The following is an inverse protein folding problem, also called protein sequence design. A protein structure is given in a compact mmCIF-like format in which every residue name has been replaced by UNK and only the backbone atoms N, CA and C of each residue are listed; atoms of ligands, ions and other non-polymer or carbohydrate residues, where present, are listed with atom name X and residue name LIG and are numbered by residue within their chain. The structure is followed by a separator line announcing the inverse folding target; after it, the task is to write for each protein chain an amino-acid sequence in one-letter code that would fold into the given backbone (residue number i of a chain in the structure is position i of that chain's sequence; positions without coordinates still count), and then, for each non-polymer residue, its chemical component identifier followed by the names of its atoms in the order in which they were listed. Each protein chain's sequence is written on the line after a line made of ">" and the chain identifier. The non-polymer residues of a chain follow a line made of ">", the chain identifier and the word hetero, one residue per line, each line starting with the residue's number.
data_IF_545785188325
#
_entry.id   IF_545785188325
#
_cell.length_a   1.000
_cell.length_b   1.000
_cell.length_c   1.000
_cell.angle_alpha   90.00
_cell.angle_beta   90.00
_cell.angle_gamma   90.00
#
_symmetry.space_group_name_H-M   'P 1'
#
loop_
_entity.id
_entity.type
_entity.pdbx_description
1 polymer ?
#
# COMPACT_ATOMS: atom_id res chain seq x y z
N UNK A 1 -1.53 -40.25 1.48
CA UNK A 1 -2.25 -39.53 2.39
C UNK A 1 -2.36 -39.36 3.38
N UNK A 2 -2.24 -39.88 4.60
CA UNK A 2 -1.57 -39.51 6.22
C UNK A 2 -0.52 -38.72 6.30
N UNK A 3 0.32 -39.35 5.21
CA UNK A 3 2.13 -38.67 5.29
C UNK A 3 1.41 -36.62 5.70
N UNK A 4 1.19 -35.90 4.62
CA UNK A 4 0.62 -34.50 4.03
C UNK A 4 0.32 -33.93 5.46
N UNK A 5 -0.73 -34.82 5.79
CA UNK A 5 -1.32 -33.80 7.14
C UNK A 5 -0.34 -34.00 8.24
N UNK A 6 0.28 -35.77 8.02
CA UNK A 6 1.02 -35.62 9.31
C UNK A 6 2.23 -34.52 9.44
N UNK A 7 2.48 -33.62 7.96
CA UNK A 7 3.52 -33.38 8.09
C UNK A 7 3.16 -31.37 7.92
N UNK A 8 2.58 -31.79 7.84
CA UNK A 8 1.33 -29.94 7.57
C UNK A 8 0.89 -29.45 9.06
N UNK A 9 0.53 -30.19 9.72
CA UNK A 9 0.06 -30.15 10.91
C UNK A 9 0.92 -29.51 11.54
N UNK A 10 1.79 -30.70 12.31
CA UNK A 10 3.71 -30.08 12.84
C UNK A 10 3.83 -28.80 12.30
N UNK A 11 3.99 -28.31 10.97
CA UNK A 11 4.53 -27.32 10.41
C UNK A 11 3.17 -26.29 10.91
N UNK A 12 2.13 -25.96 10.41
CA UNK A 12 1.48 -24.91 10.89
C UNK A 12 1.96 -25.04 12.29
N UNK A 13 1.83 -25.41 13.13
CA UNK A 13 1.89 -25.49 14.63
C UNK A 13 3.32 -25.07 15.30
N UNK A 14 4.31 -25.39 14.63
CA UNK A 14 5.63 -24.60 14.78
C UNK A 14 5.79 -23.14 14.32
N UNK A 15 5.15 -23.05 13.00
CA UNK A 15 5.52 -21.49 12.55
C UNK A 15 4.29 -21.01 13.74
N UNK A 16 3.19 -21.28 14.33
CA UNK A 16 2.39 -20.62 15.12
C UNK A 16 4.05 -20.44 16.53
N UNK A 17 3.97 -21.74 17.36
CA UNK A 17 5.07 -21.67 18.13
C UNK A 17 6.10 -20.33 18.00
N UNK A 18 7.10 -20.40 17.20
CA UNK A 18 8.21 -19.76 16.49
C UNK A 18 7.42 -18.47 16.65
N UNK A 19 6.17 -18.09 15.94
CA UNK A 19 5.35 -16.35 16.14
C UNK A 19 5.62 -16.32 17.33
N UNK A 20 5.31 -17.00 18.53
CA UNK A 20 5.05 -16.47 19.66
C UNK A 20 6.10 -15.68 20.00
N UNK A 21 7.62 -15.85 20.22
CA UNK A 21 8.80 -15.69 20.42
C UNK A 21 8.69 -14.04 19.61
N UNK A 22 8.04 -13.80 19.08
CA UNK A 22 8.10 -12.33 18.43
C UNK A 22 7.50 -11.80 19.66
N UNK A 23 8.14 -10.25 19.28
CA UNK A 23 7.45 -9.19 20.11
C UNK A 23 6.97 -7.99 19.39
N UNK A 24 6.69 -8.34 18.40
CA UNK A 24 5.93 -7.02 17.77
C UNK A 24 4.90 -7.63 16.95
N UNK A 25 3.61 -7.42 16.79
CA UNK A 25 2.12 -7.86 15.82
C UNK A 25 2.82 -7.92 14.48
N UNK A 26 3.75 -6.57 13.96
CA UNK A 26 4.62 -6.81 12.69
C UNK A 26 5.04 -7.61 12.70
N UNK A 27 6.65 -8.10 13.03
CA UNK A 27 6.84 -9.17 13.01
C UNK A 27 6.43 -10.66 13.05
N UNK A 28 5.26 -10.87 13.58
CA UNK A 28 4.61 -11.93 13.55
C UNK A 28 3.64 -12.06 12.56
N UNK A 29 3.33 -11.23 12.02
CA UNK A 29 2.74 -10.78 10.71
C UNK A 29 3.36 -11.10 9.23
N UNK A 30 4.60 -10.52 9.88
CA UNK A 30 5.59 -10.62 8.25
C UNK A 30 6.02 -12.42 8.42
N UNK A 31 6.46 -12.89 9.29
CA UNK A 31 7.05 -13.74 9.66
C UNK A 31 6.20 -15.02 9.15
N UNK A 32 5.15 -15.10 9.76
CA UNK A 32 3.85 -15.78 9.85
C UNK A 32 3.90 -15.84 7.79
N UNK A 33 3.23 -14.77 7.17
CA UNK A 33 2.95 -14.63 6.12
C UNK A 33 4.32 -15.16 5.27
N UNK A 34 5.12 -15.13 5.43
CA UNK A 34 6.24 -16.17 4.64
C UNK A 34 6.37 -17.29 4.88
N UNK A 35 6.02 -17.89 6.07
CA UNK A 35 5.88 -19.11 5.66
C UNK A 35 4.93 -19.78 5.34
N UNK A 36 3.58 -18.96 5.82
CA UNK A 36 2.02 -19.52 4.84
C UNK A 36 2.37 -19.40 2.96
N UNK A 37 2.95 -18.20 2.97
CA UNK A 37 3.12 -18.88 1.47
C UNK A 37 4.54 -19.58 0.79
N UNK A 38 5.54 -19.86 1.46
CA UNK A 38 5.90 -20.56 1.05
C UNK A 38 5.36 -21.97 0.95
N UNK A 39 4.49 -22.62 2.25
CA UNK A 39 4.01 -23.49 2.41
C UNK A 39 2.71 -23.85 1.13
N UNK A 40 2.09 -22.67 1.18
CA UNK A 40 1.20 -22.85 -0.28
C UNK A 40 1.74 -23.19 -1.32
N UNK A 41 3.04 -22.43 -1.78
CA UNK A 41 3.66 -22.78 -3.16
C UNK A 41 3.90 -23.94 -3.07
N UNK A 42 4.39 -24.55 -2.17
CA UNK A 42 4.96 -25.66 -2.10
C UNK A 42 3.81 -27.17 -2.17
N UNK A 43 2.46 -26.86 -2.10
CA UNK A 43 1.98 -27.76 -2.06
C UNK A 43 0.18 -27.45 -2.81
N UNK A 44 0.28 -26.49 -3.74
CA UNK A 44 -0.54 -26.05 -4.35
C UNK A 44 -0.72 -26.84 -5.84
N UNK A 45 0.21 -27.91 -6.52
CA UNK A 45 -0.18 -28.12 -7.55
C UNK A 45 -0.71 -29.95 -7.37
N UNK A 46 -0.78 -30.14 -5.89
CA UNK A 46 -1.11 -31.23 -5.98
C UNK A 46 -3.05 -31.70 -5.56
N UNK A 47 -3.43 -32.43 -6.54
CA UNK A 47 -4.79 -32.50 -6.52
C UNK A 47 -5.52 -32.77 -5.49
N UNK A 48 -5.27 -32.44 -4.40
CA UNK A 48 -6.07 -33.14 -3.01
C UNK A 48 -5.99 -31.96 -1.70
N UNK A 49 -5.46 -30.81 -2.02
CA UNK A 49 -5.09 -29.76 -0.89
C UNK A 49 -6.15 -28.89 -0.94
N UNK A 50 -7.15 -28.65 -1.49
CA UNK A 50 -7.68 -27.63 -1.62
C UNK A 50 -8.46 -26.76 -0.44
N UNK A 51 -9.35 -27.55 0.56
CA UNK A 51 -9.61 -27.36 1.74
C UNK A 51 -8.46 -26.61 2.78
N UNK A 52 -6.68 -27.27 2.68
CA UNK A 52 -5.64 -26.44 3.06
C UNK A 52 -5.53 -25.65 2.90
N UNK A 53 -5.25 -25.26 1.18
CA UNK A 53 -4.87 -24.51 0.37
C UNK A 53 -6.06 -23.32 0.55
N UNK A 54 -7.33 -23.15 0.85
CA UNK A 54 -8.32 -22.67 1.49
C UNK A 54 -7.91 -21.88 2.65
N UNK A 55 -7.83 -22.87 3.98
CA UNK A 55 -6.99 -22.49 5.36
C UNK A 55 -5.93 -21.53 5.63
N UNK A 56 -4.95 -21.88 4.38
CA UNK A 56 -3.93 -20.95 4.16
C UNK A 56 -4.00 -19.66 3.69
N UNK A 57 -4.74 -19.85 2.37
CA UNK A 57 -5.40 -18.49 2.57
C UNK A 57 -5.76 -17.56 3.12
N UNK A 58 -6.68 -17.91 4.26
CA UNK A 58 -7.39 -16.91 4.95
C UNK A 58 -6.89 -16.63 5.95
N UNK A 59 -5.48 -17.20 6.36
CA UNK A 59 -4.46 -16.88 7.41
C UNK A 59 -3.76 -16.21 7.05
N UNK A 60 -3.24 -16.26 5.59
CA UNK A 60 -2.41 -15.02 4.99
C UNK A 60 -3.33 -13.60 4.59
N UNK A 61 -4.62 -13.89 4.62
CA UNK A 61 -5.43 -12.96 4.25
C UNK A 61 -5.15 -12.28 5.65
N UNK A 62 -5.66 -12.95 6.41
CA UNK A 62 -5.49 -12.24 8.22
C UNK A 62 -4.46 -12.02 8.52
N UNK A 63 -3.31 -12.38 8.46
CA UNK A 63 -1.65 -11.36 8.07
C UNK A 63 -1.38 -10.47 7.43
N UNK A 64 -2.23 -10.49 6.07
CA UNK A 64 -1.98 -8.99 5.35
C UNK A 64 -3.09 -8.22 6.40
N UNK A 65 -4.72 -8.26 6.81
CA UNK A 65 -5.29 -7.47 7.44
C UNK A 65 -4.69 -6.62 8.64
N UNK A 66 -3.40 -7.75 9.33
CA UNK A 66 -2.79 -7.04 10.28
C UNK A 66 -1.89 -6.23 9.91
N UNK A 67 -0.74 -6.58 8.96
CA UNK A 67 0.14 -5.85 8.56
C UNK A 67 -0.52 -4.44 7.82
N UNK A 68 -1.62 -4.19 7.37
CA UNK A 68 -2.47 -3.28 6.71
C UNK A 68 -2.92 -2.02 7.64
N UNK A 69 -3.59 -2.77 8.51
CA UNK A 69 -4.13 -1.90 10.29
C UNK A 69 -2.87 -0.80 10.32
N UNK A 70 -1.85 -1.98 10.82
CA UNK A 70 -0.02 -1.33 11.56
C UNK A 70 0.11 -0.18 10.55
N UNK A 71 0.89 -0.31 9.11
CA UNK A 71 1.33 0.46 8.23
C UNK A 71 0.11 1.33 8.06
N UNK A 72 -1.27 1.54 8.13
CA UNK A 72 -1.90 2.44 7.83
C UNK A 72 -2.08 3.47 8.84
N UNK A 73 -2.26 2.67 10.11
CA UNK A 73 -2.08 3.66 11.79
C UNK A 73 -0.94 4.04 11.71
N UNK A 74 0.47 3.86 11.49
CA UNK A 74 1.32 4.26 11.53
C UNK A 74 1.54 5.44 10.40
N UNK A 75 1.44 5.63 9.32
CA UNK A 75 0.99 6.66 8.12
C UNK A 75 0.16 7.84 8.96
N UNK A 76 -0.68 7.46 9.40
CA UNK A 76 -1.83 8.39 9.91
C UNK A 76 -1.70 9.15 10.94
N UNK A 77 -0.86 8.48 11.85
CA UNK A 77 -0.09 8.77 12.66
C UNK A 77 1.17 9.85 12.49
N UNK A 78 1.76 9.54 11.57
CA UNK A 78 3.27 10.11 11.11
C UNK A 78 2.56 11.25 10.13
N UNK A 79 1.29 11.35 9.39
CA UNK A 79 1.10 12.44 8.89
C UNK A 79 0.20 13.35 9.94
N UNK A 80 -0.44 13.10 10.99
CA UNK A 80 -0.45 13.74 12.08
C UNK A 80 -2.57 13.41 11.48
N UNK A 81 -2.78 13.20 10.85
CA UNK A 81 -4.58 12.32 10.32
C UNK A 81 -5.28 11.65 11.54
N UNK A 82 -4.76 11.43 12.09
CA UNK A 82 -5.02 10.63 13.48
C UNK A 82 -5.94 11.27 14.36
N UNK A 83 -4.96 12.09 14.54
CA UNK A 83 -6.06 13.93 15.62
C UNK A 83 -7.38 13.84 15.03
N UNK A 84 -7.33 14.18 13.40
CA UNK A 84 -8.40 15.00 12.63
C UNK A 84 -9.44 14.17 12.56
N UNK A 85 -9.16 12.58 12.00
CA UNK A 85 -9.63 11.62 11.97
C UNK A 85 -10.80 11.26 12.79
N UNK A 86 -10.16 11.23 14.30
CA UNK A 86 -10.70 10.74 15.42
C UNK A 86 -12.06 11.64 15.87
N UNK A 87 -11.29 13.26 15.72
CA UNK A 87 -12.62 13.77 16.34
C UNK A 87 -13.75 13.99 14.74
N UNK A 88 -12.98 13.81 13.81
CA UNK A 88 -14.16 13.91 12.63
C UNK A 88 -15.10 13.04 12.67
N UNK A 89 -14.36 11.58 13.16
CA UNK A 89 -15.17 10.02 13.01
C UNK A 89 -16.36 10.55 14.12
N UNK A 90 -15.95 10.66 14.84
CA UNK A 90 -16.85 11.19 16.86
C UNK A 90 -17.76 12.32 16.32
N UNK A 91 -17.72 13.24 15.40
CA UNK A 91 -18.16 14.69 15.69
C UNK A 91 -20.16 14.45 15.31
N UNK A 92 -20.78 14.98 16.01
CA UNK A 92 -22.00 14.51 16.23
C UNK A 92 -22.40 16.29 15.60
N UNK A 93 -23.40 16.56 14.64
CA UNK A 93 -24.22 17.89 14.55
C UNK A 93 -24.83 18.46 15.59
N UNK A 94 -25.00 17.69 17.21
CA UNK A 94 -25.54 18.17 17.88
C UNK A 94 -24.39 19.09 18.64
N UNK A 95 -23.04 18.97 18.53
CA UNK A 95 -21.70 19.30 19.12
C UNK A 95 -21.77 21.07 18.70
N UNK A 96 -22.54 21.19 17.73
CA UNK A 96 -21.82 22.63 16.76
C UNK A 96 -21.44 22.01 15.32
N UNK A 97 -20.39 23.56 14.65
CA UNK A 97 -19.98 23.34 13.92
C UNK A 97 -18.40 22.87 14.00
N UNK A 98 -17.98 21.93 13.51
CA UNK A 98 -16.64 21.26 13.51
C UNK A 98 -15.36 22.22 13.58
N UNK A 99 -15.25 23.35 12.81
CA UNK A 99 -14.68 24.48 13.19
C UNK A 99 -14.82 25.22 14.12
N UNK A 100 -15.33 25.24 15.53
CA UNK A 100 -15.51 25.86 16.70
C UNK A 100 -14.93 24.63 17.57
N UNK A 101 -14.89 23.32 17.21
CA UNK A 101 -14.15 22.86 18.23
C UNK A 101 -12.71 23.06 18.30
N UNK A 102 -12.10 22.58 19.35
CA UNK A 102 -10.54 22.92 19.76
C UNK A 102 -9.97 22.24 18.99
N UNK A 103 -8.73 22.49 18.17
CA UNK A 103 -7.90 21.26 17.60
C UNK A 103 -8.59 21.38 16.25
N UNK A 104 -9.68 21.28 15.60
CA UNK A 104 -10.22 21.18 14.45
C UNK A 104 -10.09 22.76 13.89
N UNK A 105 -9.59 23.55 14.55
CA UNK A 105 -9.65 24.84 13.83
C UNK A 105 -9.17 24.87 12.11
N UNK A 106 -9.09 25.34 11.36
CA UNK A 106 -8.82 25.82 9.79
C UNK A 106 -7.08 26.07 9.88
N UNK A 107 -6.83 26.77 10.69
CA UNK A 107 -5.18 26.69 10.60
C UNK A 107 -4.40 24.93 11.10
N UNK A 108 -5.31 24.43 11.83
CA UNK A 108 -4.46 23.14 12.01
C UNK A 108 -4.80 22.05 11.08
N UNK A 109 -5.98 22.58 10.31
CA UNK A 109 -6.39 21.71 9.24
C UNK A 109 -5.58 21.55 8.09
N UNK A 110 -5.12 22.87 7.82
CA UNK A 110 -4.41 23.37 6.87
C UNK A 110 -2.65 22.67 7.08
N UNK A 111 -2.12 23.11 8.49
CA UNK A 111 -0.89 22.37 8.53
C UNK A 111 -1.11 20.72 8.73
N UNK A 112 -1.90 20.03 8.82
CA UNK A 112 -2.18 18.47 8.97
C UNK A 112 -2.16 18.03 7.30
N UNK A 113 -2.92 18.90 6.45
CA UNK A 113 -2.87 18.77 5.08
C UNK A 113 -1.71 18.60 4.35
N UNK A 114 -0.86 19.89 5.02
CA UNK A 114 0.46 20.21 4.28
C UNK A 114 1.20 19.03 4.48
N UNK A 115 1.19 18.38 5.91
CA UNK A 115 2.30 17.07 6.30
C UNK A 115 1.46 16.18 5.12
N UNK A 116 0.53 15.20 5.22
CA UNK A 116 -0.25 14.69 4.32
C UNK A 116 0.09 14.83 2.87
N UNK A 117 0.28 15.93 1.98
CA UNK A 117 0.71 16.35 0.80
C UNK A 117 2.14 15.99 0.96
N UNK A 118 2.73 16.44 2.27
CA UNK A 118 4.64 15.44 1.60
C UNK A 118 4.43 13.88 1.62
N UNK A 119 2.98 13.44 2.87
CA UNK A 119 3.09 12.01 2.57
C UNK A 119 2.69 11.35 0.97
N UNK A 120 1.95 11.73 0.56
CA UNK A 120 1.53 11.91 -1.02
C UNK A 120 2.20 11.94 -2.00
N UNK A 121 3.25 12.86 -2.14
CA UNK A 121 4.75 13.43 -2.81
C UNK A 121 5.79 12.37 -2.68
N UNK A 122 5.99 11.47 -1.26
CA UNK A 122 7.15 10.93 -1.17
C UNK A 122 6.88 9.61 -0.25
N UNK A 123 5.99 8.89 -0.62
CA UNK A 123 5.00 7.66 0.17
C UNK A 123 6.21 7.09 0.71
N UNK A 124 7.52 6.51 0.35
CA UNK A 124 9.06 5.44 0.19
C UNK A 124 9.07 6.21 1.89
N UNK A 125 8.78 7.30 2.28
CA UNK A 125 9.45 7.83 3.64
C UNK A 125 8.94 7.21 4.51
N UNK A 126 7.50 6.74 4.50
CA UNK A 126 6.41 6.24 5.29
C UNK A 126 6.53 4.71 5.15
N UNK A 127 7.53 4.01 4.66
CA UNK A 127 7.45 2.57 5.07
C UNK A 127 7.93 2.16 6.79
N UNK A 128 7.49 1.24 6.87
CA UNK A 128 7.83 0.40 8.22
C UNK A 128 9.11 -0.69 7.48
N UNK A 129 9.99 -0.65 7.94
CA UNK A 129 11.24 -1.46 7.26
C UNK A 129 10.83 -3.11 7.21
N UNK A 130 9.46 -3.58 8.29
CA UNK A 130 9.39 -4.64 8.10
C UNK A 130 8.53 -5.28 7.00
N UNK A 131 7.50 -4.53 6.55
CA UNK A 131 7.06 -4.92 5.42
C UNK A 131 7.98 -5.06 3.62
N UNK A 132 9.33 -4.35 4.25
CA UNK A 132 10.24 -4.89 2.86
C UNK A 132 10.59 -6.15 2.97
N UNK A 133 10.49 -6.72 4.47
CA UNK A 133 10.79 -8.53 4.34
C UNK A 133 9.76 -9.62 3.91
N UNK A 134 8.56 -8.79 3.79
CA UNK A 134 7.62 -9.50 2.81
C UNK A 134 8.45 -10.53 1.80
N UNK A 135 8.45 -11.60 1.81
CA UNK A 135 9.43 -12.47 0.33
C UNK A 135 8.63 -12.16 -0.65
N UNK A 136 7.49 -12.69 -0.73
CA UNK A 136 6.24 -12.33 -1.70
C UNK A 136 6.27 -11.15 -2.49
N UNK A 137 6.58 -10.80 -3.99
CA UNK A 137 6.27 -9.07 -4.17
C UNK A 137 5.02 -8.65 -4.57
N UNK A 138 4.14 -10.09 -5.15
CA UNK A 138 2.65 -9.74 -4.57
C UNK A 138 1.88 -10.00 -3.78
N UNK A 139 2.53 -10.20 -2.69
CA UNK A 139 1.59 -9.42 -0.97
C UNK A 139 2.05 -8.34 -0.80
N UNK A 140 3.93 -7.91 -0.91
CA UNK A 140 3.64 -6.49 -0.96
C UNK A 140 3.40 -5.74 -1.53
N UNK A 141 3.06 -5.79 -2.77
CA UNK A 141 1.91 -5.14 -3.28
C UNK A 141 0.60 -5.39 -3.03
N UNK A 142 0.08 -6.06 -2.30
CA UNK A 142 -1.16 -6.13 -2.08
C UNK A 142 -1.42 -5.61 -0.80
N UNK A 143 -0.24 -5.62 0.37
CA UNK A 143 -0.62 -5.01 1.80
C UNK A 143 -0.46 -3.29 1.06
N UNK A 144 0.82 -2.96 0.16
CA UNK A 144 0.47 -1.54 0.26
C UNK A 144 -0.39 -0.88 -0.83
N UNK A 145 -1.13 -1.42 -1.57
CA UNK A 145 -2.35 -1.27 -2.20
C UNK A 145 -3.46 -0.94 -1.05
N UNK A 146 -3.97 -2.61 0.07
CA UNK A 146 -4.65 -1.67 0.98
C UNK A 146 -4.40 -0.81 1.97
N UNK A 147 -3.29 -0.52 2.53
CA UNK A 147 -2.53 -0.06 3.38
C UNK A 147 -3.01 1.32 2.76
N UNK A 148 -3.27 1.88 1.52
CA UNK A 148 -3.39 3.27 0.63
C UNK A 148 -4.62 3.08 0.72
N UNK A 149 -5.74 2.42 0.47
CA UNK A 149 -7.00 2.51 0.35
C UNK A 149 -7.31 2.56 2.02
N UNK A 150 -6.46 2.18 2.81
CA UNK A 150 -7.51 1.95 4.01
C UNK A 150 -6.54 3.92 4.38
N UNK A 151 -5.91 4.30 4.61
CA UNK A 151 -5.61 6.01 4.88
C UNK A 151 -6.39 6.80 3.78
N UNK A 152 -6.72 6.53 2.72
CA UNK A 152 -7.34 7.19 1.73
C UNK A 152 -9.36 7.03 2.65
N UNK A 153 -9.17 5.93 2.95
CA UNK A 153 -10.65 6.13 3.17
C UNK A 153 -10.76 6.75 4.85
N UNK A 154 -9.55 6.81 5.66
CA UNK A 154 -9.78 7.70 7.01
C UNK A 154 -9.62 9.33 6.37
N UNK A 155 -9.19 9.44 5.18
CA UNK A 155 -8.84 10.70 4.75
C UNK A 155 -10.42 11.25 4.58
N UNK A 156 -10.99 10.68 3.64
CA UNK A 156 -12.56 10.88 2.80
C UNK A 156 -13.27 10.94 4.43
N UNK A 157 -13.39 10.16 4.94
CA UNK A 157 -13.81 11.39 6.48
C UNK A 157 -13.48 12.36 6.88
N UNK A 158 -12.49 13.23 6.99
CA UNK A 158 -12.22 14.07 7.22
C UNK A 158 -12.39 15.15 5.94
N UNK A 159 -12.44 14.83 4.46
CA UNK A 159 -12.93 15.30 3.51
C UNK A 159 -14.43 15.69 3.75
N UNK A 160 -15.30 14.75 3.81
CA UNK A 160 -16.25 15.09 3.77
C UNK A 160 -17.59 16.37 4.75
N UNK A 161 -16.34 15.58 6.36
CA UNK A 161 -16.53 16.76 7.02
C UNK A 161 -16.30 18.43 7.02
N UNK A 162 -15.05 18.39 6.27
CA UNK A 162 -14.35 19.87 5.67
C UNK A 162 -15.07 20.35 4.84
N UNK A 163 -15.97 19.90 3.67
CA UNK A 163 -16.59 20.00 2.48
C UNK A 163 -18.03 20.44 2.91
N UNK A 164 -18.61 19.80 4.18
CA UNK A 164 -20.21 20.21 4.35
C UNK A 164 -20.07 21.84 5.25
N UNK A 165 -21.01 22.53 4.31
CA UNK A 165 -21.23 23.80 4.96
C UNK A 165 -21.51 23.80 6.24
N UNK A 166 -22.17 22.94 6.76
CA UNK A 166 -22.46 22.76 8.43
C UNK A 166 -21.53 23.28 9.28
N UNK A 167 -19.98 22.36 8.87
CA UNK A 167 -18.74 23.00 9.90
C UNK A 167 -18.14 23.80 9.78
N UNK A 168 -18.98 25.03 9.02
CA UNK A 168 -18.20 26.48 8.20
C UNK A 168 -16.67 26.41 8.42
N UNK A 169 -16.13 25.56 7.67
CA UNK A 169 -14.93 25.95 7.15
C UNK A 169 -14.96 26.66 6.03
N UNK A 170 -13.89 27.76 5.79
CA UNK A 170 -13.61 28.44 4.98
C UNK A 170 -12.72 28.04 3.59
N UNK A 171 -12.46 28.83 2.93
CA UNK A 171 -11.62 28.28 1.85
C UNK A 171 -10.62 27.31 2.38
N UNK A 172 -10.44 25.97 2.72
CA UNK A 172 -9.21 25.41 2.66
C UNK A 172 -8.37 24.81 1.58
N UNK A 173 -7.07 24.55 1.52
CA UNK A 173 -6.62 23.81 -0.08
C UNK A 173 -6.96 22.14 0.49
N UNK A 174 -8.26 21.75 0.60
CA UNK A 174 -8.19 20.37 0.43
C UNK A 174 -8.52 19.64 -0.76
N UNK A 175 -7.70 18.62 -1.15
CA UNK A 175 -7.34 17.73 -2.21
C UNK A 175 -9.06 17.25 -2.26
N UNK A 176 -9.98 16.54 -3.43
CA UNK A 176 -10.39 15.52 -3.58
C UNK A 176 -10.37 14.23 -3.36
N UNK A 177 -10.77 13.26 -3.20
CA UNK A 177 -10.27 12.18 -2.71
C UNK A 177 -10.15 11.44 -3.76
N UNK A 178 -10.63 11.79 -5.04
CA UNK A 178 -10.07 11.33 -6.44
C UNK A 178 -8.78 11.85 -6.89
N UNK A 179 -8.34 13.44 -6.60
CA UNK A 179 -6.90 14.18 -6.64
C UNK A 179 -6.13 12.84 -5.91
N UNK A 180 -6.34 12.74 -4.20
CA UNK A 180 -5.44 11.77 -3.90
C UNK A 180 -5.19 10.75 -4.22
N UNK A 181 -6.44 10.28 -4.77
CA UNK A 181 -5.98 9.20 -5.50
C UNK A 181 -5.56 8.42 -6.82
N UNK A 182 -5.29 9.80 -7.21
CA UNK A 182 -4.56 9.67 -8.71
C UNK A 182 -3.18 10.31 -8.35
N UNK A 183 -2.87 11.11 -7.41
CA UNK A 183 -0.82 11.23 -6.80
C UNK A 183 -0.86 9.65 -6.53
N UNK A 184 -1.60 8.83 -6.36
CA UNK A 184 -0.54 7.44 -6.44
C UNK A 184 -0.29 6.72 -7.38
N UNK A 185 -0.62 7.59 -8.71
CA UNK A 185 -0.09 6.84 -9.48
C UNK A 185 0.87 7.26 -10.42
N UNK A 186 1.47 7.98 -9.84
CA UNK A 186 2.89 9.08 -9.91
C UNK A 186 4.18 8.52 -10.07
N UNK A 187 4.62 7.24 -9.36
CA UNK A 187 5.91 6.66 -9.64
C UNK A 187 5.62 6.41 -11.07
N UNK A 188 4.87 6.00 -11.44
CA UNK A 188 4.97 5.09 -12.96
C UNK A 188 5.19 7.00 -13.96
N UNK A 189 4.23 7.64 -13.54
CA UNK A 189 4.24 8.74 -14.80
C UNK A 189 5.26 9.66 -14.65
N UNK A 190 5.86 9.45 -13.03
CA UNK A 190 7.28 10.25 -13.48
C UNK A 190 8.56 9.26 -13.84
N UNK A 191 8.08 7.75 -13.86
CA UNK A 191 9.41 7.38 -14.15
C UNK A 191 9.23 7.42 -15.66
N UNK A 192 8.16 7.00 -16.33
CA UNK A 192 7.58 7.31 -17.75
C UNK A 192 8.11 9.01 -18.03
N UNK A 193 7.89 9.57 -17.65
CA UNK A 193 8.37 11.07 -17.82
C UNK A 193 9.56 11.53 -18.03
N UNK A 194 10.29 10.80 -17.10
CA UNK A 194 11.66 10.72 -17.30
C UNK A 194 12.27 9.84 -17.83
N UNK A 195 11.62 8.63 -18.45
CA UNK A 195 12.23 8.18 -19.22
C UNK A 195 12.14 8.19 -20.53
N UNK A 196 10.71 9.19 -21.04
CA UNK A 196 10.66 9.66 -22.57
C UNK A 196 11.57 11.05 -22.56
N UNK A 197 11.58 11.83 -21.41
CA UNK A 197 12.62 13.24 -21.01
C UNK A 197 13.99 12.39 -21.84
N UNK A 198 14.75 11.19 -21.16
CA UNK A 198 15.75 10.58 -21.98
C UNK A 198 15.52 10.12 -23.24
N UNK A 199 14.21 9.26 -23.75
CA UNK A 199 14.29 9.33 -24.99
C UNK A 199 14.42 10.11 -26.10
N UNK A 200 13.78 11.45 -25.53
CA UNK A 200 13.77 12.51 -26.34
C UNK A 200 14.99 13.29 -26.69
N UNK A 201 15.63 12.46 -25.82
CA UNK A 201 17.55 13.15 -26.00
C UNK A 201 17.69 12.47 -27.05
N UNK A 202 17.57 11.28 -27.47
CA UNK A 202 18.02 10.35 -28.24
C UNK A 202 17.38 10.48 -30.28
N UNK A 203 16.95 11.31 -30.25
CA UNK A 203 16.81 11.49 -31.31
C UNK A 203 15.15 11.33 -31.75
N UNK A 204 14.84 11.28 -32.84
CA UNK A 204 13.58 11.51 -33.66
C UNK A 204 13.10 9.99 -34.06
N UNK A 205 14.25 8.83 -34.11
CA UNK A 205 13.93 8.13 -34.89
C UNK A 205 13.87 6.77 -34.37
N UNK A 206 13.57 7.19 -33.06
CA UNK A 206 13.12 5.81 -32.00
C UNK A 206 11.67 5.52 -31.88
N UNK A 207 11.05 6.55 -31.84
CA UNK A 207 9.44 6.88 -31.33
C UNK A 207 8.90 6.63 -32.47
N UNK A 208 8.56 6.57 -33.66
CA UNK A 208 8.00 6.13 -34.52
C UNK A 208 7.23 4.79 -34.92
N UNK A 209 7.77 3.50 -33.95
CA UNK A 209 6.99 2.66 -33.66
C UNK A 209 5.58 2.57 -32.51
N UNK A 210 5.71 3.38 -31.84
CA UNK A 210 4.63 3.04 -30.38
C UNK A 210 3.20 3.25 -30.45
N UNK A 211 2.45 2.62 -31.50
CA UNK A 211 1.46 2.09 -31.11
C UNK A 211 1.08 2.30 -29.47
N UNK A 212 0.12 2.86 -28.80
CA UNK A 212 -0.07 2.90 -27.15
C UNK A 212 -1.49 2.28 -26.90
N UNK A 213 -1.58 0.57 -27.36
CA UNK A 213 -2.94 0.41 -26.68
C UNK A 213 -2.35 -0.90 -25.95
N UNK A 214 -2.07 -0.63 -24.33
CA UNK A 214 -3.05 -1.64 -23.38
C UNK A 214 -2.31 -3.09 -23.43
N UNK A 215 -1.66 -3.53 -24.50
CA UNK A 215 -0.48 -4.77 -24.62
C UNK A 215 1.49 -4.19 -24.94
N UNK A 216 1.50 -3.57 -24.41
CA UNK A 216 2.77 -3.47 -24.62
C UNK A 216 3.99 -3.32 -23.49
N UNK A 217 2.86 -4.24 -22.78
CA UNK A 217 4.29 -4.39 -21.16
C UNK A 217 5.05 -5.95 -21.92
N UNK A 218 4.54 -6.71 -22.42
CA UNK A 218 5.34 -7.68 -23.06
C UNK A 218 6.71 -7.37 -23.90
N UNK A 219 6.14 -6.21 -24.75
CA UNK A 219 7.08 -5.61 -25.39
C UNK A 219 8.64 -5.21 -24.69
N UNK A 220 7.77 -4.08 -23.82
CA UNK A 220 8.92 -3.31 -22.96
C UNK A 220 10.09 -4.53 -22.59
N UNK A 221 9.84 -5.55 -21.81
CA UNK A 221 10.29 -6.38 -21.44
C UNK A 221 10.91 -7.01 -22.25
N UNK A 222 10.56 -7.17 -22.97
CA UNK A 222 11.32 -7.77 -24.51
C UNK A 222 12.60 -6.56 -24.96
N UNK A 223 12.33 -5.75 -25.35
CA UNK A 223 13.59 -4.66 -25.29
C UNK A 223 14.34 -4.71 -24.00
N UNK A 224 13.89 -4.65 -23.20
CA UNK A 224 14.85 -3.90 -21.61
C UNK A 224 15.61 -4.90 -21.38
N UNK A 225 14.91 -6.68 -21.94
CA UNK A 225 15.93 -7.96 -22.16
C UNK A 225 16.99 -7.74 -22.87
N UNK A 226 17.12 -7.46 -23.96
CA UNK A 226 18.14 -6.86 -24.92
C UNK A 226 19.24 -6.05 -24.12
N UNK A 227 18.65 -5.12 -23.55
CA UNK A 227 18.86 -3.88 -23.46
C UNK A 227 20.22 -4.13 -21.86
N UNK A 228 20.18 -5.37 -21.20
CA UNK A 228 21.12 -5.74 -20.25
C UNK A 228 22.59 -6.19 -21.09
N UNK A 229 21.78 -6.85 -22.20
CA UNK A 229 23.43 -7.10 -23.11
C UNK A 229 24.07 -6.00 -23.45
N UNK A 230 23.58 -4.99 -23.86
CA UNK A 230 24.19 -3.67 -24.39
C UNK A 230 24.87 -2.92 -23.09
N UNK A 231 24.17 -3.21 -21.61
CA UNK A 231 24.82 -2.55 -20.27
C UNK A 231 25.81 -3.58 -20.27
N UNK A 232 26.10 -5.15 -20.53
CA UNK A 232 27.60 -5.41 -20.64
C UNK A 232 28.78 -5.58 -20.92
N UNK A 233 28.28 -4.66 -22.22
CA UNK A 233 29.33 -3.68 -23.25
C UNK A 233 29.74 -3.18 -22.55
N UNK A 234 29.35 -2.51 -21.40
CA UNK A 234 30.39 -1.15 -21.18
C UNK A 234 30.78 -1.74 -19.64
N UNK A 235 31.49 -2.28 -19.35
CA UNK A 235 32.50 -2.99 -18.16
C UNK A 235 33.86 -3.32 -18.93
#
# INVERSE_FOLDING_TARGET
>A
FQIFTAVLDPLNQAVQLSATQLHSPIDVAVFTLNCLSAINSAIMLYQFTDSRLEMIKAQIDANIDVLVSEQATFIITQTGLIKLYRKASAHQPSQGALSEIAGMEPSQISSTLLSFDTFLTNPNKYKSDQCVKISSARLRDTVRERTIETVVAAYRIIYNKVIDPSNKYSQLPIKTVEQVRNLRAVPFLHLYQTILNHISILGPGITEGMDVKYGTFQNLVSIFGESRKFLDTFV
#
